data_IF_918248481934
#
_entry.id   IF_918248481934
#
_cell.length_a   1.000
_cell.length_b   1.000
_cell.length_c   1.000
_cell.angle_alpha   90.00
_cell.angle_beta   90.00
_cell.angle_gamma   90.00
#
_symmetry.space_group_name_H-M   'P 1'
#
loop_
_entity.id
_entity.type
_entity.pdbx_description
1 polymer ?
#
# COMPACT_ATOMS: atom_id res chain seq x y z
N UNK A 1 8.77 1.13 17.87
CA UNK A 1 7.57 0.25 18.67
C UNK A 1 6.98 1.40 19.51
N UNK A 2 5.89 1.81 18.85
CA UNK A 2 5.02 2.99 19.71
C UNK A 2 3.90 2.22 20.74
N UNK A 3 4.25 2.24 21.80
CA UNK A 3 3.26 1.55 22.91
C UNK A 3 1.75 1.83 23.23
N UNK A 4 1.69 3.19 22.92
CA UNK A 4 0.34 3.57 22.78
C UNK A 4 -0.75 3.31 21.51
N UNK A 5 -0.41 2.61 20.70
CA UNK A 5 -1.10 1.97 19.62
C UNK A 5 -1.56 0.76 19.72
N UNK A 6 -0.54 0.05 20.61
CA UNK A 6 -0.70 -1.57 20.82
C UNK A 6 -2.06 -1.21 22.07
N UNK A 7 -1.77 -0.83 23.02
CA UNK A 7 -2.97 -0.52 23.51
C UNK A 7 -4.29 -0.03 23.37
N UNK A 8 -4.24 0.64 21.89
CA UNK A 8 -5.63 1.53 21.34
C UNK A 8 -6.16 0.44 20.43
N UNK A 9 -5.77 0.13 19.74
CA UNK A 9 -5.68 -1.36 18.50
C UNK A 9 -6.04 -2.80 18.94
N UNK A 10 -5.13 -3.35 19.92
CA UNK A 10 -5.25 -4.45 20.05
C UNK A 10 -4.07 -5.39 19.60
N UNK A 11 -3.55 -4.14 18.25
CA UNK A 11 -2.21 -4.70 17.33
C UNK A 11 -1.07 -4.88 17.64
N UNK A 12 -0.62 -6.05 18.35
CA UNK A 12 1.01 -5.55 18.47
C UNK A 12 1.92 -5.42 17.12
N UNK A 13 1.22 -4.97 16.43
CA UNK A 13 1.79 -5.34 14.67
C UNK A 13 1.95 -3.89 13.99
N UNK A 14 0.96 -3.15 14.49
CA UNK A 14 1.26 -1.89 13.72
C UNK A 14 2.61 -1.43 13.45
N UNK A 15 3.51 -1.75 12.93
CA UNK A 15 4.73 -1.29 12.45
C UNK A 15 4.82 -0.41 11.37
N UNK A 16 6.21 0.07 10.81
CA UNK A 16 6.12 0.98 9.42
C UNK A 16 5.99 0.07 8.50
N UNK A 17 6.28 -1.06 8.48
CA UNK A 17 6.18 -2.35 7.39
C UNK A 17 4.67 -2.12 6.99
N UNK A 18 4.07 -2.93 7.90
CA UNK A 18 2.52 -2.50 7.86
C UNK A 18 2.00 -1.33 7.34
N UNK A 19 1.99 -0.34 7.66
CA UNK A 19 1.30 0.95 7.12
C UNK A 19 2.02 1.41 6.12
N UNK A 20 3.00 1.26 5.47
CA UNK A 20 4.33 1.06 4.13
C UNK A 20 3.08 0.11 2.94
N UNK A 21 2.73 -1.25 3.95
CA UNK A 21 2.45 -2.25 2.79
C UNK A 21 0.54 -1.35 2.75
N UNK A 22 0.03 -0.96 3.37
CA UNK A 22 -1.27 -0.60 3.60
C UNK A 22 -1.49 0.92 2.63
N UNK A 23 -0.53 1.91 2.94
CA UNK A 23 -0.75 2.85 2.00
C UNK A 23 -0.43 2.19 0.30
N UNK A 24 0.26 1.62 0.20
CA UNK A 24 0.64 0.94 -1.22
C UNK A 24 -0.70 0.35 -1.63
N UNK A 25 -1.54 -0.25 -1.39
CA UNK A 25 -2.44 -1.20 -1.40
C UNK A 25 -3.50 0.13 -1.20
N UNK A 26 -3.68 1.20 -0.77
CA UNK A 26 -4.87 1.87 -0.70
C UNK A 26 -4.71 3.04 -1.66
N UNK A 27 -3.20 3.42 -2.33
CA UNK A 27 -2.95 4.32 -2.91
C UNK A 27 -3.17 3.59 -4.62
N UNK A 28 -3.11 2.18 -4.63
CA UNK A 28 -3.37 1.71 -5.75
C UNK A 28 -4.94 1.17 -6.10
N UNK A 29 -5.40 1.14 -5.24
CA UNK A 29 -6.67 1.55 -5.23
C UNK A 29 -7.60 3.07 -5.97
N UNK A 30 -7.04 3.56 -5.05
CA UNK A 30 -6.80 5.24 -5.51
C UNK A 30 -7.00 5.54 -7.19
N UNK A 31 -5.55 4.79 -7.73
CA UNK A 31 -5.54 5.13 -8.93
C UNK A 31 -6.26 4.58 -9.86
N UNK A 32 -6.46 3.46 -9.23
CA UNK A 32 -7.87 2.25 -10.80
C UNK A 32 -9.20 3.28 -10.49
N UNK A 33 -9.52 4.36 -9.11
CA UNK A 33 -10.66 4.53 -9.12
C UNK A 33 -10.37 6.37 -9.76
N UNK A 34 -9.43 6.84 -9.66
CA UNK A 34 -9.05 7.94 -10.48
C UNK A 34 -9.60 7.38 -11.89
N UNK A 35 -8.28 6.43 -12.53
CA UNK A 35 -8.61 6.76 -13.78
C UNK A 35 -9.56 5.56 -14.37
N UNK A 36 -11.01 5.60 -13.82
CA UNK A 36 -12.43 5.22 -13.79
C UNK A 36 -13.31 6.17 -14.16
N UNK A 37 -12.38 7.22 -13.12
CA UNK A 37 -13.12 8.51 -13.03
C UNK A 37 -12.84 9.88 -14.42
N UNK A 38 -11.20 9.51 -14.79
CA UNK A 38 -11.22 10.54 -15.66
C UNK A 38 -12.06 9.33 -16.94
N UNK A 39 -12.16 8.15 -17.15
CA UNK A 39 -12.84 7.59 -18.45
C UNK A 39 -13.97 8.31 -18.81
N UNK A 40 -14.95 8.40 -17.73
CA UNK A 40 -15.77 8.90 -17.25
C UNK A 40 -16.30 10.31 -17.49
N UNK A 41 -15.40 11.04 -17.50
CA UNK A 41 -15.26 12.76 -17.07
C UNK A 41 -15.29 13.17 -18.56
N UNK A 42 -16.75 13.92 -18.86
CA UNK A 42 -16.77 14.77 -19.90
C UNK A 42 -16.28 15.91 -20.00
N UNK A 43 -16.09 16.38 -18.93
CA UNK A 43 -15.19 18.05 -18.75
C UNK A 43 -14.17 18.07 -18.49
N UNK A 44 -13.24 18.71 -19.74
CA UNK A 44 -11.94 19.01 -19.66
C UNK A 44 -11.19 19.85 -17.82
N UNK A 45 -11.81 20.38 -17.28
CA UNK A 45 -11.11 21.09 -16.08
C UNK A 45 -10.82 19.80 -15.04
N UNK A 46 -12.10 18.88 -15.39
CA UNK A 46 -12.51 18.15 -14.44
C UNK A 46 -11.03 17.28 -14.58
N UNK A 47 -11.28 16.70 -15.94
CA UNK A 47 -9.96 16.15 -16.45
C UNK A 47 -8.36 16.09 -15.98
N UNK A 48 -8.19 17.12 -16.15
CA UNK A 48 -7.45 17.95 -15.42
C UNK A 48 -6.76 18.21 -14.16
N UNK A 49 -8.24 18.11 -13.62
CA UNK A 49 -7.69 18.18 -11.94
C UNK A 49 -7.39 16.69 -11.48
N UNK A 50 -8.18 15.48 -12.55
CA UNK A 50 -8.27 14.07 -11.98
C UNK A 50 -7.16 13.33 -12.65
N UNK A 51 -6.35 13.39 -13.49
CA UNK A 51 -4.69 13.70 -14.11
C UNK A 51 -3.61 14.13 -13.22
N UNK A 52 -4.10 15.31 -12.89
CA UNK A 52 -2.94 15.76 -11.83
C UNK A 52 -2.76 14.98 -10.24
N UNK A 53 -4.55 14.49 -9.89
CA UNK A 53 -4.68 13.81 -8.77
C UNK A 53 -3.86 12.03 -8.78
N UNK A 54 -4.09 11.78 -10.19
CA UNK A 54 -3.13 10.42 -10.48
C UNK A 54 -1.94 10.43 -10.53
N UNK A 55 -1.21 11.64 -11.08
CA UNK A 55 0.06 12.17 -11.55
C UNK A 55 0.68 11.84 -9.68
N UNK A 56 0.18 12.83 -8.59
CA UNK A 56 0.75 12.46 -7.21
C UNK A 56 0.37 11.21 -6.95
N UNK A 57 -0.56 10.07 -7.09
CA UNK A 57 -0.84 8.99 -6.79
C UNK A 57 0.73 7.77 -6.99
N UNK A 58 0.77 8.46 -8.53
CA UNK A 58 2.14 7.63 -8.94
C UNK A 58 3.35 8.26 -8.39
N UNK A 59 3.64 9.10 -8.37
CA UNK A 59 4.89 9.89 -7.70
C UNK A 59 4.48 9.36 -5.68
N UNK A 60 3.79 8.92 -5.25
CA UNK A 60 3.35 8.52 -3.66
C UNK A 60 3.75 7.33 -3.85
N UNK A 61 3.67 6.44 -4.88
CA UNK A 61 3.82 4.89 -5.20
C UNK A 61 5.21 4.42 -5.35
N UNK A 62 5.53 5.45 -5.94
CA UNK A 62 7.54 5.72 -6.48
C UNK A 62 8.41 5.57 -5.29
N UNK A 63 7.69 6.89 -4.21
CA UNK A 63 8.36 7.41 -3.04
C UNK A 63 7.98 5.62 -1.94
N UNK A 64 7.06 5.05 -1.97
CA UNK A 64 6.52 4.35 -1.05
C UNK A 64 7.65 2.76 -1.74
N UNK A 65 7.61 2.37 -2.58
CA UNK A 65 8.06 1.79 -3.00
C UNK A 65 9.77 1.98 -2.91
N UNK A 66 10.44 2.73 -2.99
CA UNK A 66 11.65 3.20 -2.84
C UNK A 66 11.98 2.80 -1.41
N UNK A 67 11.07 3.67 -0.46
CA UNK A 67 11.26 3.25 0.91
C UNK A 67 11.10 1.75 1.33
N UNK A 68 10.24 1.06 0.71
CA UNK A 68 9.86 -0.34 0.85
C UNK A 68 11.54 -1.32 0.34
N UNK A 69 11.28 -1.02 -0.61
CA UNK A 69 13.11 -2.06 -1.11
C UNK A 69 14.25 -1.27 0.03
N UNK A 70 14.61 -0.15 0.15
CA UNK A 70 15.83 0.76 0.84
C UNK A 70 15.03 -0.10 2.80
N UNK A 71 14.41 -0.64 3.04
CA UNK A 71 14.29 -1.03 4.34
C UNK A 71 13.76 -2.59 4.30
N UNK A 72 14.10 -3.19 3.12
CA UNK A 72 14.09 -5.25 2.59
C UNK A 72 12.02 -5.05 3.24
N UNK A 73 11.52 -4.41 2.85
CA UNK A 73 9.92 -5.04 3.40
C UNK A 73 9.21 -5.44 1.99
N UNK A 74 9.97 -5.18 1.25
CA UNK A 74 9.73 -5.54 -0.86
C UNK A 74 11.05 -6.08 -1.15
N UNK A 75 10.88 -7.08 -1.98
CA UNK A 75 11.64 -7.60 -2.77
C UNK A 75 11.69 -7.10 -4.05
N UNK A 76 12.75 -6.51 -4.77
CA UNK A 76 12.14 -6.31 -6.27
C UNK A 76 12.14 -7.65 -6.67
N UNK A 77 12.16 -8.79 -7.06
CA UNK A 77 12.29 -9.94 -7.50
C UNK A 77 10.71 -10.27 -7.23
N UNK A 78 9.95 -10.49 -8.35
CA UNK A 78 8.68 -10.42 -7.87
C UNK A 78 8.24 -12.25 -7.57
N UNK A 79 9.23 -13.27 -7.80
CA UNK A 79 9.48 -14.58 -7.82
C UNK A 79 9.79 -15.00 -6.10
N UNK A 80 11.40 -14.54 -5.55
CA UNK A 80 11.10 -14.28 -4.36
C UNK A 80 10.31 -13.44 -3.28
N UNK A 81 9.51 -12.12 -3.80
CA UNK A 81 8.53 -11.43 -2.84
C UNK A 81 6.76 -12.37 -3.25
N UNK A 82 6.71 -13.04 -3.92
CA UNK A 82 5.32 -14.24 -3.98
C UNK A 82 5.78 -15.11 -2.68
N UNK A 83 7.02 -15.77 -2.81
CA UNK A 83 7.77 -17.06 -1.48
C UNK A 83 7.74 -16.24 -0.24
N UNK A 84 7.94 -14.89 -0.16
CA UNK A 84 7.63 -14.16 1.02
C UNK A 84 6.54 -14.25 1.91
N UNK A 85 5.69 -13.58 0.79
CA UNK A 85 3.92 -13.64 1.22
C UNK A 85 3.87 -14.50 1.56
N UNK A 86 3.85 -15.71 0.61
CA UNK A 86 3.00 -17.29 1.38
C UNK A 86 3.44 -17.38 2.55
N UNK A 87 4.65 -17.17 2.86
CA UNK A 87 5.31 -17.76 4.47
C UNK A 87 4.64 -16.63 5.09
N UNK A 88 4.87 -15.29 5.06
CA UNK A 88 4.12 -14.21 5.83
C UNK A 88 2.51 -14.65 6.08
N UNK A 89 1.86 -14.87 5.04
CA UNK A 89 0.51 -15.57 4.87
C UNK A 89 0.12 -16.56 5.67
N UNK A 90 0.93 -17.76 5.73
CA UNK A 90 0.91 -18.99 6.67
C UNK A 90 0.95 -18.49 7.94
N UNK A 91 2.05 -17.73 8.37
CA UNK A 91 2.41 -17.44 9.85
C UNK A 91 1.24 -16.62 10.06
N UNK A 92 0.96 -15.43 9.39
CA UNK A 92 -0.85 -14.89 9.96
C UNK A 92 -1.72 -15.61 10.49
N UNK A 93 -2.18 -16.86 9.19
CA UNK A 93 -2.77 -17.73 9.56
C UNK A 93 -3.01 -18.76 11.12
N UNK A 94 -1.52 -18.88 11.43
CA UNK A 94 -1.49 -19.51 12.69
C UNK A 94 -1.46 -18.63 13.74
N UNK A 95 -0.89 -17.51 13.45
CA UNK A 95 -1.15 -16.47 14.96
C UNK A 95 -2.54 -16.48 15.02
N UNK A 96 -3.90 -16.57 14.22
CA UNK A 96 -5.43 -16.56 14.53
C UNK A 96 -6.01 -17.65 14.75
N UNK A 97 -4.82 -18.72 14.96
CA UNK A 97 -5.68 -19.99 15.56
C UNK A 97 -6.28 -19.48 17.29
N UNK A 98 -7.81 -19.81 17.76
CA UNK A 98 -7.89 -19.12 19.41
C UNK A 98 -7.12 -20.13 20.15
#
# INVERSE_FOLDING_TARGET
MNPVMETLLGMKAFNDRFIAQDLLQDNRLRMNMLADCLNLAGNGKLCDELLLHLTYSVQLEERLLKLCLEKGWVIADASEQWKEDIKWARKARQMIKP
#
